data_IF_325240824384
#
_entry.id   IF_325240824384
#
_cell.length_a   1.000
_cell.length_b   1.000
_cell.length_c   1.000
_cell.angle_alpha   90.00
_cell.angle_beta   90.00
_cell.angle_gamma   90.00
#
_symmetry.space_group_name_H-M   'P 1'
#
loop_
_entity.id
_entity.type
_entity.pdbx_description
1 polymer ?
#
# COMPACT_ATOMS: atom_id res chain seq x y z
N UNK A 1 -18.85 -8.21 6.67
CA UNK A 1 -19.43 -8.17 5.29
C UNK A 1 -21.30 -8.02 5.60
N UNK A 2 -21.79 -8.41 6.60
CA UNK A 2 -23.10 -8.28 6.89
C UNK A 2 -23.64 -7.17 7.00
N UNK A 3 -23.20 -6.18 7.28
CA UNK A 3 -23.60 -4.88 7.02
C UNK A 3 -23.79 -4.34 5.78
N UNK A 4 -23.10 -4.36 5.06
CA UNK A 4 -23.08 -4.12 3.49
C UNK A 4 -23.88 -4.84 2.72
N UNK A 5 -24.13 -6.15 2.99
CA UNK A 5 -25.10 -7.26 2.64
C UNK A 5 -26.44 -6.46 2.66
N UNK A 6 -26.90 -6.55 4.08
CA UNK A 6 -28.06 -5.86 4.67
C UNK A 6 -28.31 -4.08 3.55
N UNK A 7 -27.52 -3.23 3.84
CA UNK A 7 -27.44 -2.02 3.05
C UNK A 7 -28.18 -2.57 1.39
N UNK A 8 -27.05 -3.50 1.03
CA UNK A 8 -28.00 -4.10 -0.66
C UNK A 8 -28.70 -4.74 -0.67
N UNK A 9 -29.51 -4.91 0.49
CA UNK A 9 -30.79 -6.23 -0.07
C UNK A 9 -30.31 -7.57 0.05
N UNK A 10 -29.12 -7.95 0.49
CA UNK A 10 -28.43 -9.29 -0.20
C UNK A 10 -27.96 -10.12 1.05
N UNK A 11 -28.94 -11.50 0.97
CA UNK A 11 -28.39 -12.15 1.99
C UNK A 11 -27.26 -13.09 1.25
N UNK A 12 -26.69 -14.09 2.23
CA UNK A 12 -25.57 -15.06 2.19
C UNK A 12 -26.41 -16.13 0.89
N UNK A 13 -27.52 -16.70 0.93
CA UNK A 13 -28.13 -17.55 -0.18
C UNK A 13 -27.80 -16.88 -1.76
N UNK A 14 -27.51 -15.40 -1.83
CA UNK A 14 -27.72 -15.12 -3.28
C UNK A 14 -26.18 -15.02 -3.45
N UNK A 15 -25.39 -15.72 -3.17
CA UNK A 15 -23.77 -15.65 -3.00
C UNK A 15 -22.95 -15.27 -3.95
N UNK A 16 -23.34 -13.41 -3.93
CA UNK A 16 -22.97 -12.71 -4.09
C UNK A 16 -21.57 -12.38 -3.58
N UNK A 17 -20.31 -12.62 -4.46
CA UNK A 17 -19.09 -11.86 -3.95
C UNK A 17 -18.59 -10.67 -2.94
N UNK A 18 -18.30 -10.49 -2.15
CA UNK A 18 -18.43 -9.18 -1.27
C UNK A 18 -17.45 -8.23 -2.01
N UNK A 19 -16.48 -8.15 -3.08
CA UNK A 19 -16.29 -7.06 -3.97
C UNK A 19 -17.37 -6.64 -4.70
N UNK A 20 -17.96 -7.52 -5.19
CA UNK A 20 -19.08 -6.82 -6.28
C UNK A 20 -20.56 -5.94 -5.57
N UNK A 21 -20.61 -6.82 -3.79
CA UNK A 21 -21.00 -5.71 -2.83
C UNK A 21 -20.29 -4.31 -3.05
N UNK A 22 -19.48 -4.15 -2.89
CA UNK A 22 -18.60 -3.14 -2.25
C UNK A 22 -18.31 -1.96 -3.56
N UNK A 23 -18.20 -2.94 -4.54
CA UNK A 23 -18.23 -1.86 -6.44
C UNK A 23 -19.36 -0.76 -6.04
N UNK A 24 -20.53 -1.70 -6.17
CA UNK A 24 -22.38 -1.23 -6.25
C UNK A 24 -22.36 -0.29 -4.86
N UNK A 25 -21.86 -0.31 -3.79
CA UNK A 25 -22.18 0.69 -2.83
C UNK A 25 -21.09 1.82 -3.16
N UNK A 26 -20.00 1.84 -3.49
CA UNK A 26 -18.87 2.67 -3.95
C UNK A 26 -18.24 2.54 -2.61
N UNK A 27 -17.78 1.42 -2.28
CA UNK A 27 -17.23 1.34 -0.98
C UNK A 27 -15.72 0.50 -0.93
N UNK A 28 -14.29 1.66 -1.04
CA UNK A 28 -13.10 1.32 -1.12
C UNK A 28 -12.93 0.10 -0.24
N UNK A 29 -12.53 -0.99 -0.69
CA UNK A 29 -11.75 -1.92 -0.10
C UNK A 29 -10.96 -1.43 1.62
N UNK A 30 -10.64 -2.00 2.81
CA UNK A 30 -9.78 -1.66 3.60
C UNK A 30 -8.33 -1.91 3.40
N UNK A 31 -8.16 -3.00 2.08
CA UNK A 31 -6.79 -2.77 2.25
C UNK A 31 -6.54 -1.94 0.83
N UNK A 32 -7.32 -1.42 0.23
CA UNK A 32 -6.94 -0.16 -0.84
C UNK A 32 -6.72 1.24 0.17
N UNK A 33 -6.96 1.04 1.12
CA UNK A 33 -6.82 2.18 2.56
C UNK A 33 -5.62 2.46 2.92
N UNK A 34 -5.20 0.75 3.40
CA UNK A 34 -4.01 0.34 4.03
C UNK A 34 -2.91 0.54 3.43
N UNK A 35 -3.13 -0.02 2.04
CA UNK A 35 -2.17 0.54 0.60
C UNK A 35 -1.46 1.82 0.93
N UNK A 36 -2.61 2.98 0.51
CA UNK A 36 -2.69 4.34 0.02
C UNK A 36 -1.84 4.63 1.51
N UNK A 37 -2.35 4.50 2.69
CA UNK A 37 -1.43 4.96 3.29
C UNK A 37 -0.20 4.74 3.98
N UNK A 38 0.55 3.68 3.56
CA UNK A 38 1.91 3.15 3.50
C UNK A 38 2.45 3.23 2.67
N UNK A 39 1.95 4.04 1.40
CA UNK A 39 2.66 4.80 0.21
C UNK A 39 2.56 6.63 0.84
N UNK A 40 1.37 6.72 0.73
CA UNK A 40 2.08 8.31 2.01
C UNK A 40 2.83 8.72 2.50
N UNK A 41 2.58 7.51 3.50
CA UNK A 41 4.37 7.36 4.59
C UNK A 41 5.17 7.25 4.27
N UNK A 42 5.68 6.58 3.09
CA UNK A 42 6.64 6.52 2.39
C UNK A 42 7.13 8.09 1.78
N UNK A 43 5.93 8.59 0.98
CA UNK A 43 6.28 9.66 0.44
C UNK A 43 7.04 10.73 1.77
N UNK A 44 5.96 10.79 2.62
CA UNK A 44 6.82 11.59 3.90
C UNK A 44 8.09 10.95 4.64
N UNK A 45 8.74 10.10 4.58
CA UNK A 45 9.76 9.76 4.87
C UNK A 45 11.19 10.45 3.67
N UNK A 46 10.79 9.77 2.29
CA UNK A 46 11.45 10.21 1.40
C UNK A 46 11.90 11.75 1.72
N UNK A 47 10.97 12.48 1.70
CA UNK A 47 10.61 14.45 1.83
C UNK A 47 10.76 14.49 2.95
N UNK A 48 11.43 13.86 4.39
CA UNK A 48 12.42 13.97 5.69
C UNK A 48 13.13 14.74 5.44
N UNK A 49 13.42 16.16 6.10
CA UNK A 49 14.84 16.56 6.19
C UNK A 49 15.31 15.71 7.25
N UNK A 50 17.00 15.85 6.76
CA UNK A 50 18.10 15.33 7.90
C UNK A 50 17.57 15.44 9.22
N UNK A 51 18.46 14.60 9.96
CA UNK A 51 18.43 15.26 11.43
C UNK A 51 17.24 14.64 11.85
N UNK A 52 16.22 13.60 11.45
CA UNK A 52 14.76 13.17 11.94
C UNK A 52 15.15 11.81 12.21
N UNK A 53 15.32 11.06 13.72
CA UNK A 53 15.26 9.67 13.28
C UNK A 53 14.47 9.05 12.12
N UNK A 54 12.88 9.22 12.13
CA UNK A 54 12.55 8.22 11.25
C UNK A 54 12.85 8.04 9.51
N UNK A 55 13.06 9.64 9.63
CA UNK A 55 13.88 9.61 8.04
C UNK A 55 15.35 9.35 8.27
N UNK A 56 16.41 9.04 9.11
CA UNK A 56 17.76 8.36 9.24
C UNK A 56 17.57 7.28 9.33
N UNK A 57 16.65 6.30 10.19
CA UNK A 57 16.22 4.91 10.08
C UNK A 57 15.75 4.50 9.07
N UNK A 58 14.83 4.92 8.26
CA UNK A 58 14.65 4.73 6.72
C UNK A 58 16.22 4.53 6.22
N UNK A 59 16.31 5.67 5.83
CA UNK A 59 17.94 5.76 5.35
C UNK A 59 18.99 4.28 5.59
N UNK A 60 18.79 4.08 6.39
CA UNK A 60 20.06 3.45 7.36
C UNK A 60 20.53 2.27 6.56
N UNK A 61 21.30 1.96 6.43
CA UNK A 61 21.86 0.39 5.91
C UNK A 61 22.47 -0.31 6.59
N UNK A 62 22.35 -1.11 7.58
CA UNK A 62 23.19 -1.66 9.15
C UNK A 62 23.59 -3.08 8.37
N UNK A 63 25.18 -2.81 8.70
CA UNK A 63 25.94 -4.03 8.33
C UNK A 63 26.39 -4.66 9.49
N UNK A 64 26.71 -6.47 9.51
CA UNK A 64 26.61 -6.79 10.56
C UNK A 64 26.15 -8.41 10.02
N UNK A 65 26.84 -9.59 10.94
CA UNK A 65 26.08 -10.46 10.95
C UNK A 65 25.25 -10.60 10.99
N UNK A 66 24.22 -11.33 10.01
CA UNK A 66 22.55 -11.56 10.37
C UNK A 66 21.92 -12.82 11.05
N UNK A 67 21.33 -13.70 11.72
CA UNK A 67 21.25 -14.79 12.50
C UNK A 67 20.69 -15.07 11.01
N UNK A 68 21.37 -17.14 11.24
CA UNK A 68 20.87 -17.75 10.75
C UNK A 68 19.86 -18.37 10.00
N UNK A 69 19.21 -18.28 9.08
CA UNK A 69 17.71 -18.47 8.27
C UNK A 69 17.36 -17.15 7.36
N UNK A 70 16.30 -17.14 7.24
CA UNK A 70 15.41 -16.33 6.38
C UNK A 70 15.14 -15.01 7.27
N UNK A 71 15.72 -13.67 6.47
CA UNK A 71 15.71 -12.65 7.03
C UNK A 71 14.08 -12.29 6.98
N UNK A 72 13.98 -11.00 8.26
CA UNK A 72 12.93 -10.80 8.17
C UNK A 72 12.19 -10.10 6.80
N UNK A 73 11.07 -9.94 6.07
CA UNK A 73 10.63 -8.86 5.18
C UNK A 73 10.88 -7.70 5.89
N UNK A 74 11.73 -6.40 5.78
CA UNK A 74 11.76 -5.21 6.04
C UNK A 74 10.52 -4.03 5.40
N UNK A 75 10.03 -3.50 6.38
CA UNK A 75 8.80 -2.53 6.31
C UNK A 75 9.04 -1.82 4.27
N UNK A 76 10.59 -1.43 4.11
CA UNK A 76 10.98 -0.63 2.78
C UNK A 76 10.69 -1.99 1.91
N UNK A 77 11.25 -3.09 2.34
CA UNK A 77 11.54 -3.93 1.16
C UNK A 77 10.14 -4.32 0.77
N UNK A 78 8.72 -4.32 1.90
CA UNK A 78 7.23 -4.59 1.69
C UNK A 78 6.90 -3.12 0.93
N UNK A 79 7.40 -2.01 1.06
CA UNK A 79 6.46 -1.06 0.51
C UNK A 79 7.07 -0.71 -1.43
N UNK A 80 8.21 -0.92 -1.11
CA UNK A 80 9.29 -1.27 -2.36
C UNK A 80 8.41 -2.04 -3.32
N UNK A 81 8.33 -3.58 -2.85
CA UNK A 81 7.48 -4.29 -3.72
C UNK A 81 5.79 -4.09 -4.07
N UNK A 82 5.46 -3.01 -3.32
CA UNK A 82 4.07 -3.14 -3.38
C UNK A 82 3.92 -1.41 -4.56
N UNK A 83 4.84 -0.74 -4.29
CA UNK A 83 4.90 0.58 -5.06
C UNK A 83 5.23 -0.07 -6.43
N UNK A 84 6.36 -1.23 -6.61
CA UNK A 84 6.38 -2.35 -8.04
C UNK A 84 5.21 -2.85 -8.23
N UNK A 85 4.70 -3.57 -7.50
CA UNK A 85 3.02 -4.41 -8.04
C UNK A 85 1.99 -3.55 -8.29
N UNK A 86 1.59 -2.44 -7.72
CA UNK A 86 0.47 -1.52 -8.05
C UNK A 86 0.94 -0.68 -8.56
N UNK A 87 1.73 0.12 -8.98
CA UNK A 87 2.54 1.31 -9.78
C UNK A 87 3.06 1.23 -10.56
N UNK A 88 3.89 -0.18 -10.81
CA UNK A 88 4.76 -0.06 -11.65
C UNK A 88 6.35 0.58 -11.52
N UNK A 89 6.46 0.89 -10.42
CA UNK A 89 7.93 1.86 -9.98
C UNK A 89 9.02 1.24 -9.50
N UNK A 90 9.67 0.71 -10.76
CA UNK A 90 11.16 0.26 -10.17
C UNK A 90 11.81 0.87 -8.52
N UNK A 91 12.36 0.12 -8.22
CA UNK A 91 12.81 0.42 -6.92
C UNK A 91 14.22 1.30 -6.64
N UNK A 92 14.55 1.84 -8.07
CA UNK A 92 15.59 2.94 -8.31
C UNK A 92 15.18 3.86 -8.27
N UNK A 93 14.21 4.19 -8.79
CA UNK A 93 13.30 5.27 -9.67
C UNK A 93 12.30 5.67 -8.32
N UNK A 94 12.34 4.41 -7.03
CA UNK A 94 10.89 4.79 -6.06
C UNK A 94 11.15 6.61 -5.22
N UNK A 95 12.45 6.55 -5.47
CA UNK A 95 12.77 7.82 -3.82
C UNK A 95 12.24 8.72 -4.67
N UNK A 96 12.74 9.04 -5.77
CA UNK A 96 12.56 10.58 -7.14
C UNK A 96 10.96 10.39 -7.16
N UNK A 97 10.32 9.38 -7.44
CA UNK A 97 8.82 9.61 -7.75
C UNK A 97 7.76 10.00 -6.39
N UNK A 98 8.49 9.23 -5.27
CA UNK A 98 7.39 9.81 -4.38
C UNK A 98 7.92 11.02 -3.40
N UNK A 99 9.33 11.64 -4.34
CA UNK A 99 9.83 13.11 -3.96
C UNK A 99 8.49 14.17 -4.64
N UNK A 100 8.56 13.29 -6.11
CA UNK A 100 7.48 14.13 -6.83
C UNK A 100 5.93 14.25 -6.32
N UNK A 101 5.81 15.20 -5.61
CA UNK A 101 4.53 15.79 -4.41
C UNK A 101 3.14 15.46 -5.46
N UNK A 102 3.06 15.83 -6.59
CA UNK A 102 1.68 16.31 -7.87
C UNK A 102 1.88 14.64 -8.03
N UNK A 103 2.78 14.34 -8.77
CA UNK A 103 2.65 12.96 -9.47
C UNK A 103 2.36 11.89 -8.37
N UNK A 104 3.07 11.76 -7.23
CA UNK A 104 2.97 10.44 -6.42
C UNK A 104 1.46 10.85 -5.43
N UNK A 105 0.68 11.88 -5.42
CA UNK A 105 -0.41 12.49 -5.12
C UNK A 105 -1.68 11.32 -6.24
N UNK A 106 -1.41 11.70 -7.85
CA UNK A 106 -2.32 11.27 -8.74
C UNK A 106 -1.79 9.86 -8.69
N UNK A 107 -1.13 9.32 -8.46
CA UNK A 107 -0.90 7.75 -8.68
C UNK A 107 -1.63 7.17 -7.00
N UNK A 108 -1.71 7.75 -6.45
CA UNK A 108 -2.39 7.28 -4.98
C UNK A 108 -3.65 7.54 -5.45
N UNK A 109 -4.21 8.49 -6.23
CA UNK A 109 -5.66 8.74 -5.86
C UNK A 109 -6.62 7.48 -7.01
N UNK A 110 -5.47 7.47 -8.33
CA UNK A 110 -5.81 6.45 -9.16
C UNK A 110 -5.43 5.07 -9.39
N UNK A 111 -5.32 4.92 -7.99
CA UNK A 111 -4.56 3.33 -7.50
C UNK A 111 -5.68 2.38 -7.27
N UNK A 112 -6.36 1.34 -8.48
CA UNK A 112 -7.63 0.93 -8.17
C UNK A 112 -6.98 -0.45 -7.34
N UNK A 113 -8.61 -0.84 -6.35
CA UNK A 113 -8.20 -2.29 -5.68
C UNK A 113 -7.93 -3.23 -6.07
N UNK A 114 -7.33 -3.72 -5.26
CA UNK A 114 -6.86 -5.42 -5.72
C UNK A 114 -8.09 -5.94 -6.56
N UNK A 115 -7.26 -7.08 -7.49
CA UNK A 115 -8.18 -8.28 -8.10
C UNK A 115 -8.88 -9.06 -7.13
N UNK A 116 -9.84 -9.30 -7.18
CA UNK A 116 -9.80 -11.12 -6.27
C UNK A 116 -9.50 -11.69 -6.59
N UNK A 117 -8.74 -12.87 -5.69
CA UNK A 117 -8.42 -13.82 -6.00
C UNK A 117 -9.16 -14.93 -6.70
N UNK A 118 -9.52 -15.19 -7.73
CA UNK A 118 -10.46 -15.81 -8.49
C UNK A 118 -10.68 -17.55 -7.88
#
# INVERSE_FOLDING_TARGET
>A
MSFLRRVAGLSLRDRVRSSVIREELGVDPLLLRVERSQMRWLRHLVRMPPGRLPGEVFRARPTGRRPRGRPRTRWRDYVSRLAWKRLGIPQEELDEVAGEREVWASLLRLLPPRPDPG
#
